data_IF_188905277669
#
_entry.id   IF_188905277669
#
_cell.length_a   1.000
_cell.length_b   1.000
_cell.length_c   1.000
_cell.angle_alpha   90.00
_cell.angle_beta   90.00
_cell.angle_gamma   90.00
#
_symmetry.space_group_name_H-M   'P 1'
#
loop_
_entity.id
_entity.type
_entity.pdbx_description
1 polymer ?
#
# COMPACT_ATOMS: atom_id res chain seq x y z
N UNK A 1 -18.03 -0.37 10.60
CA UNK A 1 -17.65 0.36 9.90
C UNK A 1 -18.16 1.02 9.17
N UNK A 2 -18.24 2.17 9.05
CA UNK A 2 -19.57 3.16 8.32
C UNK A 2 -18.59 3.23 7.10
N UNK A 3 -19.24 3.55 6.10
CA UNK A 3 -19.23 3.00 4.56
C UNK A 3 -17.98 4.32 4.14
N UNK A 4 -18.53 5.23 4.82
CA UNK A 4 -17.35 6.78 4.90
C UNK A 4 -16.04 6.50 5.33
N UNK A 5 -15.28 5.74 6.15
CA UNK A 5 -14.32 5.50 6.95
C UNK A 5 -13.16 4.47 5.96
N UNK A 6 -13.90 3.52 5.54
CA UNK A 6 -13.36 2.91 4.04
C UNK A 6 -13.01 3.74 2.87
N UNK A 7 -13.84 4.47 2.73
CA UNK A 7 -13.71 5.50 1.46
C UNK A 7 -12.53 6.69 1.97
N UNK A 8 -12.34 6.59 2.79
CA UNK A 8 -11.61 8.23 3.01
C UNK A 8 -9.74 7.32 3.20
N UNK A 9 -9.96 6.25 3.80
CA UNK A 9 -8.92 5.65 4.06
C UNK A 9 -8.14 4.92 2.36
N UNK A 10 -9.30 4.54 1.71
CA UNK A 10 -8.84 4.26 -0.34
C UNK A 10 -8.00 5.71 -0.63
N UNK A 11 -8.76 7.10 -0.14
CA UNK A 11 -8.73 8.16 -1.21
C UNK A 11 -7.07 8.71 -0.28
N UNK A 12 -6.94 8.19 1.00
CA UNK A 12 -5.65 8.25 2.02
C UNK A 12 -4.82 7.96 0.87
N UNK A 13 -4.70 6.43 1.07
CA UNK A 13 -3.96 5.39 -0.22
C UNK A 13 -3.55 6.27 -1.27
N UNK A 14 -4.50 6.64 -2.21
CA UNK A 14 -4.21 6.83 -3.83
C UNK A 14 -3.59 7.96 -3.23
N UNK A 15 -3.90 9.29 -2.48
CA UNK A 15 -2.78 10.52 -2.43
C UNK A 15 -1.77 10.29 -1.77
N UNK A 16 -1.24 9.48 -1.11
CA UNK A 16 -0.16 8.81 -0.90
C UNK A 16 0.45 8.51 -1.75
N UNK A 17 -0.07 7.42 -2.77
CA UNK A 17 1.10 7.00 -3.85
C UNK A 17 1.20 7.94 -5.12
N UNK A 18 0.37 9.02 -4.96
CA UNK A 18 0.33 10.06 -6.23
C UNK A 18 1.54 11.20 -5.56
N UNK A 19 2.04 10.87 -3.95
CA UNK A 19 2.85 11.96 -3.28
C UNK A 19 4.27 10.93 -3.57
N UNK A 20 4.24 9.71 -3.55
CA UNK A 20 5.52 8.76 -4.24
C UNK A 20 6.34 9.21 -5.07
N UNK A 21 4.97 9.35 -6.15
CA UNK A 21 5.50 9.21 -7.63
C UNK A 21 6.00 10.27 -7.85
N UNK A 22 5.36 11.94 -7.27
CA UNK A 22 5.74 13.49 -7.34
C UNK A 22 7.27 13.25 -6.82
N UNK A 23 7.46 12.51 -5.54
CA UNK A 23 8.58 12.69 -4.63
C UNK A 23 10.01 11.97 -5.58
N UNK A 24 9.67 10.81 -6.25
CA UNK A 24 10.43 10.12 -7.61
C UNK A 24 11.09 11.49 -8.70
N UNK A 25 9.97 11.28 -9.37
CA UNK A 25 9.92 12.39 -10.09
C UNK A 25 10.61 13.73 -9.96
N UNK A 26 10.92 14.62 -8.87
CA UNK A 26 11.33 15.34 -8.12
C UNK A 26 12.82 15.22 -8.25
N UNK A 27 13.22 14.07 -7.70
CA UNK A 27 14.35 13.91 -7.54
C UNK A 27 15.31 13.62 -8.62
N UNK A 28 14.48 13.00 -9.76
CA UNK A 28 14.75 12.60 -11.03
C UNK A 28 14.94 14.40 -11.98
N UNK A 29 14.34 15.17 -11.23
CA UNK A 29 14.34 16.44 -12.00
C UNK A 29 13.29 16.02 -13.46
N UNK A 30 12.55 15.74 -13.27
CA UNK A 30 11.47 15.53 -14.18
C UNK A 30 10.18 16.35 -13.78
N UNK A 31 9.84 17.60 -14.37
CA UNK A 31 8.82 18.24 -14.04
C UNK A 31 7.44 17.93 -14.80
N UNK A 32 7.38 17.30 -15.94
CA UNK A 32 6.98 16.98 -17.02
C UNK A 32 6.61 15.78 -17.76
N UNK A 33 5.68 14.99 -17.64
CA UNK A 33 5.36 13.60 -17.64
C UNK A 33 4.13 13.41 -17.83
N UNK A 34 3.74 12.07 -19.60
CA UNK A 34 2.75 11.98 -20.34
C UNK A 34 1.86 11.49 -19.16
N UNK A 35 0.23 12.16 -19.38
CA UNK A 35 -0.87 11.38 -17.95
C UNK A 35 -0.92 9.83 -18.35
N UNK A 36 -0.41 9.42 -19.48
CA UNK A 36 -0.19 7.92 -19.51
C UNK A 36 0.88 7.27 -18.44
N UNK A 37 1.84 7.71 -18.42
CA UNK A 37 2.88 7.38 -18.28
C UNK A 37 2.51 7.16 -16.76
N UNK A 38 2.14 8.77 -16.20
CA UNK A 38 1.80 8.47 -14.69
C UNK A 38 0.67 8.08 -13.99
N UNK A 39 -0.63 7.48 -14.89
CA UNK A 39 -1.65 6.23 -14.51
C UNK A 39 -0.75 5.11 -14.56
N UNK A 40 0.03 4.78 -15.30
CA UNK A 40 0.85 3.50 -15.62
C UNK A 40 1.35 3.49 -14.36
N UNK A 41 1.85 4.38 -13.70
CA UNK A 41 3.16 4.28 -12.65
C UNK A 41 2.28 4.46 -11.26
N UNK A 42 0.99 4.75 -11.42
CA UNK A 42 -0.24 4.54 -10.20
C UNK A 42 -0.50 3.11 -9.98
N UNK A 43 -0.76 2.64 -11.38
CA UNK A 43 -1.07 0.85 -11.54
C UNK A 43 -0.44 0.27 -10.76
N UNK A 44 0.92 0.54 -11.55
CA UNK A 44 2.29 -0.29 -10.88
C UNK A 44 2.22 -0.11 -9.22
N UNK A 45 2.89 0.90 -8.67
CA UNK A 45 2.66 1.22 -7.05
C UNK A 45 1.20 0.47 -6.37
N UNK A 46 0.10 0.78 -7.02
CA UNK A 46 -1.55 -0.01 -6.45
C UNK A 46 -0.89 -1.42 -6.71
N UNK A 47 -0.66 -2.18 -7.52
CA UNK A 47 -0.10 -3.64 -7.74
C UNK A 47 1.10 -4.17 -6.44
N UNK A 48 1.45 -3.14 -6.20
CA UNK A 48 2.80 -3.74 -5.53
C UNK A 48 2.04 -3.38 -4.10
N UNK A 49 1.25 -2.70 -3.76
CA UNK A 49 0.91 -2.06 -2.45
C UNK A 49 -0.20 -2.97 -1.78
N UNK A 50 -0.80 -3.74 -2.71
CA UNK A 50 -1.92 -4.58 -2.56
C UNK A 50 -1.08 -6.39 -2.76
N UNK A 51 0.00 -6.32 -2.97
CA UNK A 51 0.62 -7.31 -2.73
C UNK A 51 1.52 -7.12 -1.88
N UNK A 52 1.90 -6.16 -1.12
CA UNK A 52 2.72 -6.24 0.23
C UNK A 52 1.75 -6.33 1.32
N UNK A 53 0.49 -6.02 1.30
CA UNK A 53 -0.45 -5.59 1.80
C UNK A 53 -1.07 -7.30 2.49
N UNK A 54 -1.29 -7.81 1.46
CA UNK A 54 -1.38 -9.37 1.27
C UNK A 54 -0.42 -10.13 2.57
N UNK A 55 0.71 -9.99 2.14
CA UNK A 55 2.02 -10.61 2.61
C UNK A 55 2.48 -10.31 4.29
N UNK A 56 1.69 -8.80 4.39
CA UNK A 56 1.87 -8.40 5.95
C UNK A 56 0.82 -8.95 6.70
N UNK A 57 -0.46 -9.48 5.99
CA UNK A 57 -1.62 -10.06 7.04
C UNK A 57 -1.31 -11.18 6.83
N UNK A 58 -0.59 -12.17 5.88
CA UNK A 58 -0.17 -13.18 6.27
C UNK A 58 1.27 -13.21 7.32
N UNK A 59 1.63 -12.64 7.70
CA UNK A 59 2.70 -12.25 8.39
C UNK A 59 2.19 -12.14 9.99
N UNK A 60 1.35 -11.21 9.74
CA UNK A 60 0.56 -11.36 11.01
C UNK A 60 0.17 -12.32 12.02
N UNK A 61 -0.56 -12.80 11.09
CA UNK A 61 -1.43 -14.04 11.28
C UNK A 61 -0.87 -15.35 11.40
N UNK A 62 0.85 -15.63 10.78
CA UNK A 62 1.23 -16.48 11.47
C UNK A 62 2.08 -16.22 12.84
N UNK A 63 2.20 -14.87 13.15
CA UNK A 63 3.01 -14.40 14.28
C UNK A 63 1.65 -14.76 15.35
N UNK A 64 0.55 -14.64 15.25
CA UNK A 64 -0.65 -15.05 16.03
C UNK A 64 -0.47 -16.76 16.28
N UNK A 65 -0.55 -17.39 15.33
CA UNK A 65 -0.40 -18.80 15.22
C UNK A 65 0.81 -19.30 16.55
N UNK A 66 1.69 -18.94 15.91
CA UNK A 66 3.03 -19.29 16.78
C UNK A 66 3.23 -18.52 18.33
N UNK A 67 2.44 -17.67 18.82
CA UNK A 67 1.41 -17.10 19.58
C UNK A 67 1.05 -17.78 20.40
N UNK A 68 0.01 -18.76 20.14
CA UNK A 68 -1.05 -19.25 20.14
C UNK A 68 -0.43 -20.94 20.83
N UNK A 69 -0.26 -21.26 19.50
CA UNK A 69 0.79 -22.64 19.63
C UNK A 69 1.86 -22.52 21.20
N UNK A 70 2.64 -21.65 21.08
CA UNK A 70 3.74 -21.84 22.06
C UNK A 70 2.99 -21.22 23.42
N UNK A 71 1.89 -20.76 23.55
CA UNK A 71 1.79 -20.46 24.79
C UNK A 71 0.48 -21.21 25.58
N UNK A 72 -0.17 -22.39 24.83
CA UNK A 72 -1.37 -22.67 25.07
C UNK A 72 -0.84 -24.55 24.96
N UNK A 73 0.46 -24.61 24.85
CA UNK A 73 1.59 -26.10 25.16
C UNK A 73 2.10 -25.65 26.33
N UNK A 74 1.54 -25.27 27.25
CA UNK A 74 2.31 -25.20 28.41
C UNK A 74 0.97 -25.17 29.26
#
# INVERSE_FOLDING_TARGET
MNKNEISDLKEAIFENQKEVIGNLLSILKIYEIEEELFQRMLQHLSDYSQKTFRLAKALESQEIIDYVLTNKLK
#
